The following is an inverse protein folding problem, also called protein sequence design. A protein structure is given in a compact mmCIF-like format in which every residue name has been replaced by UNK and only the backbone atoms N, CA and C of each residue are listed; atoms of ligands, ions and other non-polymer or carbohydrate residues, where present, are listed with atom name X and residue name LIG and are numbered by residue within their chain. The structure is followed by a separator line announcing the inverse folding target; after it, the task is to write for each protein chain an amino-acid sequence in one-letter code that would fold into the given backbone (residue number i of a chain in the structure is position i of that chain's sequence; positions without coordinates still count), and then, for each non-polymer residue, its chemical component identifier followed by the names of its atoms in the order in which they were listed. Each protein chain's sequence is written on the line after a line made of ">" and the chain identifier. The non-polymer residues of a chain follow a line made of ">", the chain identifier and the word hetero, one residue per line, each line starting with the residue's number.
data_IF_144712338047
#
_entry.id   IF_144712338047
#
_cell.length_a   1.000
_cell.length_b   1.000
_cell.length_c   1.000
_cell.angle_alpha   90.00
_cell.angle_beta   90.00
_cell.angle_gamma   90.00
#
_symmetry.space_group_name_H-M   'P 1'
#
loop_
_entity.id
_entity.type
_entity.pdbx_description
1 polymer ?
#
# COMPACT_ATOMS: atom_id res chain seq x y z
N UNK A 1 9.85 -13.02 8.90
CA UNK A 1 10.16 -11.98 9.14
C UNK A 1 10.91 -11.08 7.82
N UNK A 2 11.96 -11.46 7.80
CA UNK A 2 12.77 -10.71 6.33
C UNK A 2 11.90 -9.97 5.00
N UNK A 3 10.53 -11.32 4.92
CA UNK A 3 9.57 -11.32 3.38
C UNK A 3 9.13 -9.90 4.48
N UNK A 4 8.43 -9.94 5.55
CA UNK A 4 7.74 -9.04 5.77
C UNK A 4 8.23 -7.36 5.81
N UNK A 5 9.49 -7.70 6.27
CA UNK A 5 9.70 -6.50 6.19
C UNK A 5 10.33 -6.02 4.65
N UNK A 6 10.41 -7.03 3.10
CA UNK A 6 10.59 -6.66 2.14
C UNK A 6 9.24 -5.98 1.55
N UNK A 7 8.43 -6.73 1.85
CA UNK A 7 7.12 -6.01 1.52
C UNK A 7 6.30 -4.37 2.32
N UNK A 8 7.11 -4.43 2.89
CA UNK A 8 6.37 -3.40 3.54
C UNK A 8 8.07 -1.60 3.13
N UNK A 9 9.20 -2.46 2.63
CA UNK A 9 9.73 -1.87 2.17
C UNK A 9 9.39 -0.94 0.55
N UNK A 10 8.68 -2.48 0.15
CA UNK A 10 7.83 -2.06 -1.50
C UNK A 10 7.06 -1.40 -1.19
N UNK A 11 5.95 -1.11 -0.27
CA UNK A 11 5.18 -0.55 -0.17
C UNK A 11 5.24 1.13 0.02
N UNK A 12 6.31 0.99 1.11
CA UNK A 12 6.80 2.29 1.14
C UNK A 12 7.15 3.19 -0.24
N UNK A 13 7.82 2.18 -1.01
CA UNK A 13 8.13 2.75 -1.95
C UNK A 13 7.71 2.87 -3.39
N UNK A 14 6.34 1.94 -3.30
CA UNK A 14 5.97 2.71 -4.11
C UNK A 14 4.37 3.15 -4.30
N UNK A 15 3.90 3.45 -2.87
CA UNK A 15 2.66 4.08 -2.54
C UNK A 15 2.88 5.07 -1.74
N UNK A 16 4.13 5.35 -0.96
CA UNK A 16 4.40 6.65 0.29
C UNK A 16 5.35 7.89 -0.45
N UNK A 17 6.28 7.11 -1.44
CA UNK A 17 6.95 8.02 -2.23
C UNK A 17 8.81 7.76 -1.66
N UNK A 18 8.62 6.53 -1.28
CA UNK A 18 10.17 6.23 -0.14
C UNK A 18 11.07 7.01 -0.32
N UNK A 19 11.99 7.84 -0.51
CA UNK A 19 12.91 8.43 0.40
C UNK A 19 12.38 9.74 0.31
N UNK A 20 10.93 10.57 -0.55
CA UNK A 20 10.95 11.53 -0.79
C UNK A 20 10.19 12.46 0.56
N UNK A 21 10.37 13.76 1.59
CA UNK A 21 10.23 14.07 2.60
C UNK A 21 8.84 15.00 2.31
N UNK A 22 7.51 14.12 2.97
CA UNK A 22 6.28 15.06 3.23
C UNK A 22 6.60 16.21 3.19
N UNK A 23 7.43 16.86 4.01
CA UNK A 23 7.42 18.29 4.20
C UNK A 23 8.22 18.75 3.01
N UNK A 24 7.86 20.01 2.61
CA UNK A 24 9.00 20.54 1.25
C UNK A 24 10.11 21.70 2.36
N UNK A 25 11.07 21.08 2.24
CA UNK A 25 12.48 22.07 2.62
C UNK A 25 13.21 21.29 3.96
N UNK A 26 12.58 20.06 4.34
CA UNK A 26 13.72 19.36 4.64
C UNK A 26 14.31 18.18 3.56
N UNK A 27 15.53 18.32 3.72
CA UNK A 27 16.54 16.91 3.21
C UNK A 27 15.90 15.69 3.31
N UNK A 28 15.76 15.23 1.69
CA UNK A 28 15.65 14.05 1.28
C UNK A 28 16.71 12.97 1.95
N UNK A 29 16.18 11.97 2.89
CA UNK A 29 17.48 11.08 3.53
C UNK A 29 16.53 9.70 3.99
N UNK A 30 17.62 8.78 4.38
CA UNK A 30 17.65 7.37 4.63
C UNK A 30 16.58 7.51 5.97
N UNK A 31 16.37 8.24 6.50
CA UNK A 31 15.50 8.49 7.73
C UNK A 31 13.82 8.92 7.54
N UNK A 32 13.56 9.19 6.37
CA UNK A 32 12.43 9.12 6.04
C UNK A 32 11.79 7.73 5.67
N UNK A 33 12.84 7.27 4.75
CA UNK A 33 12.10 5.58 4.52
C UNK A 33 12.08 4.68 5.31
N UNK A 34 13.42 4.83 6.68
CA UNK A 34 13.29 3.98 7.60
C UNK A 34 11.65 3.79 8.55
N UNK A 35 11.41 5.82 8.67
CA UNK A 35 10.30 5.77 9.33
C UNK A 35 9.07 4.91 8.78
N UNK A 36 8.82 5.24 7.55
CA UNK A 36 7.88 4.81 7.17
C UNK A 36 7.85 3.45 6.57
N UNK A 37 8.81 2.73 6.52
CA UNK A 37 8.87 1.42 6.73
C UNK A 37 8.67 0.50 8.14
N UNK A 38 8.68 1.56 9.15
CA UNK A 38 8.80 1.38 10.52
C UNK A 38 6.95 1.50 10.58
N UNK A 39 6.44 2.34 10.34
CA UNK A 39 5.09 2.57 10.62
C UNK A 39 4.60 1.38 9.51
N UNK A 40 5.14 1.47 8.57
CA UNK A 40 4.24 0.14 7.73
C UNK A 40 4.45 -1.14 8.28
N UNK A 41 5.79 -1.88 9.53
CA UNK A 41 5.66 -2.67 10.45
C UNK A 41 4.80 -2.58 11.17
N UNK A 42 4.52 -1.53 11.97
CA UNK A 42 3.60 -1.12 13.32
C UNK A 42 2.46 -1.99 12.68
N UNK A 43 1.64 -1.10 11.17
CA UNK A 43 0.32 -1.80 11.21
C UNK A 43 0.44 -3.43 10.86
N UNK A 44 1.58 -3.89 10.17
CA UNK A 44 1.79 -5.39 9.87
C UNK A 44 1.50 -6.26 11.40
N UNK A 45 2.22 -5.68 12.52
CA UNK A 45 1.92 -6.07 13.98
C UNK A 45 0.93 -6.00 14.44
N UNK A 46 0.14 -4.64 14.41
CA UNK A 46 -1.08 -4.53 14.58
C UNK A 46 -2.43 -5.33 13.94
N UNK A 47 -2.06 -5.37 12.91
CA UNK A 47 -3.28 -5.93 12.62
C UNK A 47 -3.50 -7.92 12.93
N UNK A 48 -2.39 -8.05 13.25
CA UNK A 48 -1.56 -9.17 13.69
C UNK A 48 -2.19 -9.78 14.92
N UNK A 49 -2.51 -8.72 16.05
CA UNK A 49 -2.61 -8.49 17.24
C UNK A 49 -4.56 -8.36 17.58
N UNK A 50 -5.04 -7.45 16.34
CA UNK A 50 -6.79 -6.98 16.68
C UNK A 50 -7.70 -8.28 15.41
N UNK A 51 -6.82 -9.09 14.69
CA UNK A 51 -7.95 -9.88 13.96
C UNK A 51 -7.91 -11.32 14.38
N UNK A 52 -8.87 -11.84 14.74
CA UNK A 52 -9.04 -13.57 14.61
C UNK A 52 -8.59 -14.14 13.25
N UNK A 53 -7.72 -15.05 13.68
CA UNK A 53 -8.17 -15.82 12.37
C UNK A 53 -8.78 -15.89 11.07
N UNK A 54 -8.85 -15.73 9.92
CA UNK A 54 -9.61 -16.14 9.18
C UNK A 54 -9.82 -17.40 8.38
N UNK A 55 -10.88 -18.14 7.89
CA UNK A 55 -10.49 -19.02 7.39
C UNK A 55 -10.12 -19.50 6.02
N UNK A 56 -9.48 -20.28 5.49
CA UNK A 56 -9.32 -20.14 4.25
C UNK A 56 -10.37 -19.45 2.95
N UNK A 57 -11.59 -20.29 3.13
CA UNK A 57 -12.61 -19.84 1.86
C UNK A 57 -12.97 -18.72 2.31
N UNK A 58 -12.58 -18.18 3.23
CA UNK A 58 -13.46 -16.77 3.79
C UNK A 58 -12.02 -15.83 2.86
N UNK A 59 -10.97 -16.24 2.94
CA UNK A 59 -10.02 -15.39 2.37
C UNK A 59 -9.95 -15.48 0.75
N UNK A 60 -10.39 -16.89 0.30
CA UNK A 60 -10.31 -17.03 -1.31
C UNK A 60 -11.36 -16.29 -1.38
N UNK A 61 -12.83 -16.41 -0.71
CA UNK A 61 -13.83 -15.33 -1.44
C UNK A 61 -13.80 -14.07 -0.86
N UNK A 62 -12.43 -13.56 -0.08
CA UNK A 62 -12.30 -12.35 -0.27
C UNK A 62 -11.69 -11.72 -1.44
N UNK A 63 -10.44 -12.61 -1.34
CA UNK A 63 -9.71 -12.25 -2.88
C UNK A 63 -10.60 -12.19 -4.19
N UNK A 64 -11.08 -13.36 -4.37
CA UNK A 64 -12.17 -13.40 -5.71
C UNK A 64 -13.37 -12.52 -5.78
N UNK A 65 -14.22 -12.31 -4.68
CA UNK A 65 -15.29 -11.78 -4.71
C UNK A 65 -15.24 -10.31 -4.88
N UNK A 66 -14.30 -9.95 -3.77
CA UNK A 66 -14.34 -8.14 -3.60
C UNK A 66 -12.77 -7.66 -4.07
N UNK A 67 -11.77 -7.98 -3.70
CA UNK A 67 -10.34 -7.54 -4.31
C UNK A 67 -10.12 -7.51 -6.05
N UNK A 68 -10.29 -8.61 -6.67
CA UNK A 68 -10.10 -8.78 -8.48
C UNK A 68 -11.28 -7.88 -9.08
N UNK A 69 -12.58 -7.88 -8.57
CA UNK A 69 -13.81 -6.84 -9.04
C UNK A 69 -12.98 -5.34 -9.34
N UNK A 70 -12.82 -4.74 -7.78
CA UNK A 70 -12.23 -3.62 -7.18
C UNK A 70 -11.29 -3.09 -8.19
N UNK A 71 -10.35 -3.71 -8.60
CA UNK A 71 -8.85 -3.52 -9.28
C UNK A 71 -9.08 -3.23 -10.73
N UNK A 72 -9.76 -4.23 -11.22
CA UNK A 72 -10.46 -3.90 -12.45
C UNK A 72 -11.41 -2.80 -12.70
N UNK A 73 -12.18 -2.46 -12.04
CA UNK A 73 -13.03 -0.98 -11.72
C UNK A 73 -11.74 -0.40 -11.74
N UNK A 74 -11.31 -0.27 -10.67
CA UNK A 74 -10.38 1.02 -10.80
C UNK A 74 -9.35 1.42 -11.89
N UNK A 75 -9.01 0.24 -12.75
CA UNK A 75 -8.02 0.67 -13.78
C UNK A 75 -8.92 1.16 -14.63
N UNK A 76 -9.84 0.73 -14.77
CA UNK A 76 -10.93 1.29 -16.00
C UNK A 76 -11.64 2.72 -15.85
N UNK A 77 -11.71 2.81 -14.19
CA UNK A 77 -11.65 4.37 -14.16
C UNK A 77 -10.37 5.13 -13.82
N UNK A 78 -9.07 4.85 -13.90
CA UNK A 78 -8.17 5.80 -14.14
C UNK A 78 -8.09 5.59 -15.46
N UNK A 79 -8.30 4.61 -16.68
CA UNK A 79 -7.89 4.66 -18.08
C UNK A 79 -8.77 5.86 -18.69
N UNK A 80 -10.28 5.69 -18.14
CA UNK A 80 -10.97 6.91 -18.51
C UNK A 80 -10.91 8.17 -17.99
N UNK A 81 -10.33 8.68 -16.72
CA UNK A 81 -9.87 9.33 -16.35
C UNK A 81 -8.73 10.55 -16.87
N UNK A 82 -7.73 9.15 -17.87
CA UNK A 82 -6.54 9.42 -18.38
C UNK A 82 -6.64 10.03 -20.09
N UNK A 83 -8.02 9.51 -20.08
CA UNK A 83 -8.26 9.98 -21.69
C UNK A 83 -9.06 11.25 -21.38
N UNK A 84 -9.89 11.62 -20.24
CA UNK A 84 -10.75 12.71 -20.28
C UNK A 84 -9.73 14.24 -20.00
N UNK A 85 -8.75 14.31 -20.01
CA UNK A 85 -7.15 15.06 -19.93
C UNK A 85 -7.56 15.34 -18.41
N UNK A 86 -8.95 15.16 -17.34
CA UNK A 86 -8.64 15.40 -15.94
C UNK A 86 -7.91 14.35 -14.88
N UNK A 87 -6.56 14.45 -15.54
CA UNK A 87 -5.98 13.70 -14.89
C UNK A 87 -4.86 14.78 -13.91
N UNK A 88 -4.92 14.72 -12.66
CA UNK A 88 -4.43 15.40 -11.63
C UNK A 88 -2.82 15.50 -11.49
N UNK A 89 -2.39 14.49 -11.96
CA UNK A 89 -0.52 13.79 -12.09
C UNK A 89 0.03 14.35 -12.84
#
# INVERSE_FOLDING_TARGET
>A
YANMILIAALASIMFLGGWLSPVPGIPDGFGWFAAKVAFMLFFFLWFRATFPRYRYDQIMRLGWKVFIPITIVWLVLIGVLMRMDWWPW
#
